data_IF_669032659090
#
_entry.id   IF_669032659090
#
_cell.length_a   1.000
_cell.length_b   1.000
_cell.length_c   1.000
_cell.angle_alpha   90.00
_cell.angle_beta   90.00
_cell.angle_gamma   90.00
#
_symmetry.space_group_name_H-M   'P 1'
#
loop_
_entity.id
_entity.type
_entity.pdbx_description
1 polymer ?
#
# COMPACT_ATOMS: atom_id res chain seq x y z
N UNK A 1 -27.30 59.13 1.74
CA UNK A 1 -27.31 58.39 3.22
C UNK A 1 -25.62 57.41 2.69
N UNK A 2 -24.96 57.63 2.85
CA UNK A 2 -23.10 57.11 3.27
C UNK A 2 -23.14 55.67 3.37
N UNK A 3 -23.78 54.74 2.63
CA UNK A 3 -23.88 53.33 2.96
C UNK A 3 -22.22 52.53 3.63
N UNK A 4 -21.18 53.22 2.59
CA UNK A 4 -19.91 52.53 2.97
C UNK A 4 -19.62 52.84 4.69
N UNK A 5 -20.24 53.91 5.41
CA UNK A 5 -20.24 54.15 6.81
C UNK A 5 -21.26 53.20 7.58
N UNK A 6 -22.27 52.67 6.81
CA UNK A 6 -23.08 51.44 7.62
C UNK A 6 -22.38 50.31 7.61
N UNK A 7 -21.79 49.85 6.70
CA UNK A 7 -21.11 48.71 6.61
C UNK A 7 -19.89 48.61 7.60
N UNK A 8 -18.98 50.00 7.86
CA UNK A 8 -17.79 49.94 8.34
C UNK A 8 -18.57 49.48 10.05
N UNK A 9 -19.54 50.19 10.81
CA UNK A 9 -20.24 50.57 11.92
C UNK A 9 -20.56 48.84 12.00
N UNK A 10 -21.69 48.17 11.24
CA UNK A 10 -22.03 46.90 11.07
C UNK A 10 -20.49 46.00 11.20
N UNK A 11 -19.43 46.06 10.60
CA UNK A 11 -17.80 45.21 10.53
C UNK A 11 -18.07 45.35 12.24
N UNK A 12 -17.59 46.70 13.00
CA UNK A 12 -17.01 46.89 14.15
C UNK A 12 -17.92 46.45 15.16
N UNK A 13 -19.19 46.56 15.45
CA UNK A 13 -20.02 45.58 15.93
C UNK A 13 -19.98 44.33 15.90
N UNK A 14 -19.77 43.46 14.95
CA UNK A 14 -19.30 42.21 14.68
C UNK A 14 -18.28 41.68 15.54
N UNK A 15 -17.19 42.65 15.03
CA UNK A 15 -15.85 42.00 15.79
C UNK A 15 -15.96 42.12 17.11
N UNK A 16 -16.66 43.53 18.18
CA UNK A 16 -16.60 43.65 19.29
C UNK A 16 -17.53 41.79 19.97
N UNK A 17 -18.53 41.78 19.21
CA UNK A 17 -19.38 40.71 19.44
C UNK A 17 -18.87 39.37 19.57
N UNK A 18 -18.11 39.23 19.12
CA UNK A 18 -17.20 37.95 18.45
C UNK A 18 -15.66 37.97 19.70
N UNK A 19 -15.78 38.86 19.66
CA UNK A 19 -14.38 39.19 20.35
C UNK A 19 -14.98 38.76 22.41
N UNK A 20 -16.48 39.53 22.85
CA UNK A 20 -16.81 39.25 23.61
C UNK A 20 -17.38 37.12 23.54
N UNK A 21 -17.74 37.37 23.03
CA UNK A 21 -17.94 35.74 22.51
C UNK A 21 -17.06 34.28 23.04
N UNK A 22 -16.00 34.88 22.58
CA UNK A 22 -14.67 34.16 22.70
C UNK A 22 -14.26 34.61 24.18
N UNK A 23 -14.56 35.30 25.27
CA UNK A 23 -13.75 35.57 26.18
C UNK A 23 -14.71 34.75 27.24
N UNK A 24 -15.78 34.99 27.26
CA UNK A 24 -16.66 33.70 27.35
C UNK A 24 -16.34 32.36 27.74
N UNK A 25 -15.94 32.36 26.45
CA UNK A 25 -16.21 30.46 26.53
C UNK A 25 -14.62 30.00 27.01
N UNK A 26 -14.13 30.76 26.79
CA UNK A 26 -12.59 30.51 27.27
C UNK A 26 -12.16 30.65 29.40
N UNK A 27 -13.73 31.30 29.59
CA UNK A 27 -13.72 31.72 31.38
C UNK A 27 -14.66 30.39 31.81
N UNK A 28 -15.13 29.13 31.19
CA UNK A 28 -16.24 28.66 31.53
C UNK A 28 -15.08 27.98 32.41
N UNK A 29 -15.41 27.97 33.75
CA UNK A 29 -14.52 26.88 35.12
C UNK A 29 -14.50 25.39 34.43
N UNK A 30 -13.78 25.24 35.13
CA UNK A 30 -13.38 23.66 35.19
C UNK A 30 -14.31 22.75 35.86
N UNK A 31 -15.49 21.94 35.25
CA UNK A 31 -16.27 21.18 36.36
C UNK A 31 -15.40 20.50 37.43
N UNK A 32 -15.66 21.16 38.71
CA UNK A 32 -15.29 20.45 40.15
C UNK A 32 -15.20 18.92 39.64
N UNK A 33 -13.88 18.33 40.30
CA UNK A 33 -13.39 16.76 40.64
C UNK A 33 -14.90 16.52 41.12
N UNK A 34 -15.01 15.55 40.43
CA UNK A 34 -16.80 14.85 41.38
C UNK A 34 -16.05 13.77 42.35
N UNK A 35 -16.00 13.78 43.23
CA UNK A 35 -15.23 13.21 44.35
C UNK A 35 -16.19 11.66 44.75
N UNK A 36 -16.19 10.65 44.16
CA UNK A 36 -16.34 9.41 44.08
C UNK A 36 -16.51 8.69 45.42
N UNK A 37 -17.76 8.34 46.39
CA UNK A 37 -17.59 8.14 47.63
C UNK A 37 -16.48 6.77 47.45
N UNK A 38 -15.28 6.97 48.33
CA UNK A 38 -14.97 5.34 48.57
C UNK A 38 -15.48 4.25 49.10
N UNK A 39 -15.83 3.05 48.29
CA UNK A 39 -16.37 1.69 48.32
C UNK A 39 -15.31 0.80 49.17
N UNK A 40 -15.65 0.66 50.26
CA UNK A 40 -14.64 -0.96 51.14
C UNK A 40 -14.50 -1.41 49.86
N UNK A 41 -12.80 -2.19 49.59
CA UNK A 41 -12.75 -3.05 48.45
C UNK A 41 -12.82 -4.14 49.14
N UNK A 42 -13.84 -4.83 48.37
CA UNK A 42 -14.30 -6.07 48.50
C UNK A 42 -13.32 -6.84 47.86
N UNK A 43 -12.48 -8.45 48.68
CA UNK A 43 -11.38 -8.65 48.21
C UNK A 43 -11.59 -9.38 46.37
N UNK A 44 -10.96 -8.93 46.04
CA UNK A 44 -10.62 -9.31 44.39
C UNK A 44 -10.00 -10.47 44.51
N UNK A 45 -10.87 -11.67 43.95
CA UNK A 45 -10.92 -12.91 43.41
C UNK A 45 -9.64 -12.75 42.29
N UNK A 46 -8.35 -13.10 42.73
CA UNK A 46 -7.05 -13.31 41.69
C UNK A 46 -7.44 -13.83 40.50
N UNK A 47 -7.86 -12.77 39.54
CA UNK A 47 -8.19 -13.23 38.35
C UNK A 47 -7.02 -13.70 37.70
N UNK A 48 -6.23 -15.11 37.41
CA UNK A 48 -5.27 -15.04 36.76
C UNK A 48 -5.66 -14.73 35.34
N UNK A 49 -4.50 -14.17 34.85
CA UNK A 49 -4.79 -13.61 33.54
C UNK A 49 -4.91 -14.57 31.83
N UNK A 50 -6.17 -14.45 31.65
CA UNK A 50 -6.15 -16.01 30.47
C UNK A 50 -5.14 -15.16 29.29
N UNK A 51 -4.19 -16.28 29.03
CA UNK A 51 -2.99 -16.12 28.31
C UNK A 51 -3.67 -15.63 26.56
N UNK A 52 -2.78 -14.65 26.59
CA UNK A 52 -2.77 -13.65 25.27
C UNK A 52 -2.98 -14.51 24.16
N UNK A 53 -3.97 -14.34 23.31
CA UNK A 53 -3.63 -14.94 22.22
C UNK A 53 -2.36 -14.85 20.91
N UNK A 54 -1.64 -16.29 20.65
CA UNK A 54 -0.71 -15.92 20.37
C UNK A 54 -0.60 -14.89 18.88
N UNK A 55 0.29 -13.79 19.21
CA UNK A 55 0.61 -13.13 17.83
C UNK A 55 0.49 -13.51 16.41
N UNK A 56 0.19 -12.96 15.18
CA UNK A 56 0.30 -13.83 14.58
C UNK A 56 1.90 -13.54 13.41
N UNK A 57 2.45 -14.02 13.19
CA UNK A 57 3.71 -14.30 12.45
C UNK A 57 3.43 -13.46 10.68
N UNK A 58 4.19 -12.63 10.63
CA UNK A 58 4.69 -11.86 9.52
C UNK A 58 4.92 -12.70 8.08
N UNK A 59 4.25 -12.57 7.27
CA UNK A 59 5.08 -13.46 6.03
C UNK A 59 6.64 -13.02 5.98
N UNK A 60 7.69 -13.20 5.60
CA UNK A 60 9.11 -13.56 5.51
C UNK A 60 9.20 -12.52 4.26
N UNK A 61 9.95 -11.25 4.56
CA UNK A 61 10.42 -10.66 3.31
C UNK A 61 11.08 -11.59 2.51
N UNK A 62 11.10 -11.12 1.00
CA UNK A 62 11.72 -11.85 0.03
C UNK A 62 12.82 -11.60 -0.55
N UNK A 63 13.07 -10.11 -0.06
CA UNK A 63 14.85 -9.95 0.22
C UNK A 63 14.99 -8.70 1.26
N UNK A 64 15.97 -8.23 1.29
CA UNK A 64 16.50 -7.22 2.67
C UNK A 64 15.72 -5.56 2.37
N UNK A 65 14.62 -5.50 3.26
CA UNK A 65 13.63 -4.48 3.32
C UNK A 65 14.33 -3.83 4.45
N UNK A 66 14.16 -2.16 4.54
CA UNK A 66 14.69 -0.99 5.56
C UNK A 66 13.78 -1.15 6.52
N UNK A 67 12.85 -1.32 6.36
CA UNK A 67 11.42 -1.17 7.34
C UNK A 67 10.40 -2.19 7.46
N UNK A 68 9.02 -2.62 8.27
CA UNK A 68 8.16 -3.03 8.12
C UNK A 68 7.04 -2.35 8.68
N UNK A 69 5.99 -2.69 7.63
CA UNK A 69 4.78 -1.73 8.37
C UNK A 69 3.50 -2.48 8.42
N UNK A 70 2.83 -2.35 9.03
CA UNK A 70 1.45 -3.07 9.08
C UNK A 70 0.09 -2.65 9.17
N UNK A 71 -0.35 -2.03 8.29
CA UNK A 71 -1.76 -1.77 7.94
C UNK A 71 -2.79 -2.69 8.41
N UNK A 72 -3.51 -2.16 9.60
CA UNK A 72 -4.63 -2.21 10.18
C UNK A 72 -5.97 -2.48 9.67
N UNK A 73 -6.53 -3.26 9.17
CA UNK A 73 -7.58 -3.70 8.35
C UNK A 73 -9.40 -5.26 9.60
N UNK A 74 -10.33 -4.64 9.14
CA UNK A 74 -11.29 -5.17 9.73
C UNK A 74 -11.44 -6.27 8.29
N UNK A 75 -12.16 -7.50 9.02
CA UNK A 75 -12.75 -8.19 7.69
C UNK A 75 -13.13 -7.69 6.81
N UNK A 76 -14.19 -6.67 6.67
CA UNK A 76 -15.08 -6.23 6.03
C UNK A 76 -14.18 -4.98 5.01
N UNK A 77 -13.56 -4.56 5.39
CA UNK A 77 -12.48 -3.52 5.07
C UNK A 77 -11.86 -4.26 3.79
N UNK A 78 -11.67 -4.80 3.20
CA UNK A 78 -10.77 -5.24 2.16
C UNK A 78 -10.44 -4.18 0.53
N UNK A 79 -11.92 -3.68 0.57
CA UNK A 79 -12.00 -2.44 -0.01
C UNK A 79 -11.39 -1.20 0.05
N UNK A 80 -10.92 -0.96 1.36
CA UNK A 80 -9.99 0.15 2.10
C UNK A 80 -8.87 -0.10 2.09
N UNK A 81 -7.79 -1.18 1.58
CA UNK A 81 -6.54 -1.55 1.82
C UNK A 81 -5.55 -0.14 0.73
N UNK A 82 -5.96 -0.05 -0.33
CA UNK A 82 -5.50 0.53 -0.98
C UNK A 82 -5.62 2.23 -0.30
N UNK A 83 -6.89 2.65 0.55
CA UNK A 83 -6.87 3.84 0.82
C UNK A 83 -5.97 4.58 2.11
N UNK A 84 -5.82 3.36 3.12
CA UNK A 84 -5.27 3.24 4.38
C UNK A 84 -4.07 3.00 3.78
N UNK A 85 -3.56 2.19 2.76
CA UNK A 85 -2.24 2.23 2.12
C UNK A 85 -1.49 3.62 1.80
N UNK A 86 -2.58 4.13 0.92
CA UNK A 86 -2.33 5.66 0.72
C UNK A 86 -2.02 6.43 1.74
N UNK A 87 -2.66 6.54 2.54
CA UNK A 87 -2.83 7.80 4.21
C UNK A 87 -1.52 7.37 5.05
N UNK A 88 -1.19 5.67 5.07
CA UNK A 88 0.03 5.53 6.05
C UNK A 88 1.48 6.48 5.47
N UNK A 89 1.37 6.30 3.94
CA UNK A 89 2.67 6.91 3.29
C UNK A 89 2.78 8.06 2.64
N UNK A 90 1.35 8.61 2.60
CA UNK A 90 1.29 10.35 2.96
C UNK A 90 2.25 11.22 4.17
N UNK A 91 2.46 10.36 5.00
CA UNK A 91 2.90 11.06 6.13
C UNK A 91 4.53 10.52 6.37
N UNK A 92 4.76 9.68 5.44
CA UNK A 92 5.97 8.94 5.79
C UNK A 92 7.51 9.93 5.17
N UNK A 93 8.46 10.23 6.17
CA UNK A 93 9.49 10.65 5.46
C UNK A 93 10.87 9.86 5.63
N UNK A 94 10.54 8.64 4.98
CA UNK A 94 11.98 8.04 4.74
C UNK A 94 12.53 8.20 3.66
N UNK A 95 13.86 7.76 4.29
CA UNK A 95 15.05 8.65 3.17
C UNK A 95 15.26 7.71 1.76
N UNK A 96 15.25 8.56 0.74
CA UNK A 96 15.21 7.61 -0.48
C UNK A 96 16.17 6.93 -1.09
N UNK A 97 15.58 5.64 -1.42
CA UNK A 97 16.57 4.41 -1.94
C UNK A 97 15.83 3.21 -0.73
N UNK A 98 14.74 3.60 0.06
CA UNK A 98 14.34 2.27 1.47
C UNK A 98 13.46 1.58 0.40
N UNK A 99 13.06 0.48 0.95
CA UNK A 99 12.34 -0.44 0.87
C UNK A 99 11.59 -0.86 2.25
N UNK A 100 10.02 -0.71 2.18
CA UNK A 100 9.17 -0.89 3.14
C UNK A 100 8.22 -1.87 2.67
N UNK A 101 8.38 -2.62 3.88
CA UNK A 101 7.55 -4.23 3.36
C UNK A 101 6.01 -4.10 3.88
N UNK A 102 4.91 -4.00 3.21
CA UNK A 102 3.79 -3.74 4.16
C UNK A 102 3.18 -4.88 4.23
N UNK A 103 2.27 -5.07 5.39
CA UNK A 103 1.77 -6.18 5.84
C UNK A 103 0.48 -5.57 5.94
N UNK A 104 -0.16 -6.41 5.93
CA UNK A 104 -2.05 -6.42 5.95
C UNK A 104 -2.06 -7.35 7.06
N UNK A 105 -2.73 -6.43 8.56
CA UNK A 105 -3.21 -7.56 9.90
C UNK A 105 -4.83 -7.12 9.51
N UNK A 106 -5.22 -8.25 9.81
CA UNK A 106 -7.08 -8.57 9.61
C UNK A 106 -7.51 -8.87 10.83
N UNK A 107 -8.44 -7.94 11.43
CA UNK A 107 -9.42 -8.09 12.50
C UNK A 107 -10.75 -8.59 12.30
N UNK A 108 -10.60 -10.49 12.36
CA UNK A 108 -12.15 -11.31 12.79
C UNK A 108 -12.36 -11.53 13.78
N UNK A 109 -12.45 -10.87 15.06
CA UNK A 109 -12.29 -11.48 16.58
C UNK A 109 -11.10 -12.01 16.79
N UNK A 110 -10.08 -12.55 15.72
CA UNK A 110 -8.60 -13.29 16.01
C UNK A 110 -7.77 -12.50 14.96
N UNK A 111 -6.27 -12.62 15.05
CA UNK A 111 -5.84 -11.38 14.46
C UNK A 111 -4.98 -12.26 13.10
N UNK A 112 -5.02 -11.99 12.13
CA UNK A 112 -4.06 -13.16 11.37
C UNK A 112 -3.43 -11.91 10.20
N UNK A 113 -2.46 -12.39 9.65
CA UNK A 113 -1.70 -11.43 8.16
C UNK A 113 -1.90 -11.93 6.98
N UNK A 114 -2.61 -10.94 6.25
CA UNK A 114 -3.13 -11.65 5.01
C UNK A 114 -2.18 -12.42 4.29
N UNK A 115 -2.44 -13.56 3.78
CA UNK A 115 -1.40 -13.83 2.72
C UNK A 115 -1.93 -13.22 1.20
N UNK A 116 -1.08 -13.51 0.31
CA UNK A 116 -0.89 -13.50 -1.50
C UNK A 116 -2.37 -13.19 -2.10
N UNK A 117 -3.13 -14.48 -1.97
CA UNK A 117 -4.60 -14.21 -2.26
C UNK A 117 -5.41 -13.08 -2.30
N UNK A 118 -5.54 -13.03 -0.89
CA UNK A 118 -5.97 -11.88 0.44
C UNK A 118 -6.05 -10.49 0.05
N UNK A 119 -4.49 -10.27 -0.28
CA UNK A 119 -3.70 -9.21 -1.08
C UNK A 119 -4.10 -8.65 -2.33
N UNK A 120 -4.05 -9.77 -3.41
CA UNK A 120 -4.70 -10.01 -4.72
C UNK A 120 -6.02 -9.43 -4.91
N UNK A 121 -7.04 -10.14 -3.76
CA UNK A 121 -8.56 -9.68 -4.18
C UNK A 121 -8.71 -7.75 -3.25
N UNK A 122 -7.67 -7.67 -2.05
CA UNK A 122 -7.85 -6.21 -1.62
C UNK A 122 -7.05 -4.96 -2.46
N UNK A 123 -6.04 -5.58 -3.36
CA UNK A 123 -5.57 -4.84 -4.85
C UNK A 123 -5.98 -5.24 -5.74
N UNK A 124 -7.43 -5.83 -6.05
CA UNK A 124 -7.78 -6.02 -7.40
C UNK A 124 -6.56 -6.40 -8.39
N UNK A 125 -5.36 -7.60 -7.90
CA UNK A 125 -4.63 -7.81 -8.81
C UNK A 125 -5.39 -9.15 -9.85
N UNK A 126 -6.00 -8.59 -10.46
CA UNK A 126 -6.88 -9.94 -11.33
C UNK A 126 -5.86 -10.18 -12.43
N UNK A 127 -4.81 -9.90 -12.46
CA UNK A 127 -3.54 -10.86 -13.63
C UNK A 127 -3.50 -12.15 -13.64
N UNK A 128 -3.21 -12.40 -12.25
CA UNK A 128 -2.77 -13.62 -10.94
C UNK A 128 -4.35 -14.61 -11.50
N UNK A 129 -4.94 -13.98 -11.72
CA UNK A 129 -7.07 -14.93 -12.20
C UNK A 129 -6.87 -15.30 -13.04
N UNK A 130 -5.95 -14.58 -14.07
CA UNK A 130 -6.90 -14.12 -15.89
C UNK A 130 -6.27 -15.88 -16.04
N UNK A 131 -6.87 -16.39 -17.01
CA UNK A 131 -6.87 -17.55 -17.74
C UNK A 131 -5.32 -17.44 -18.66
N UNK A 132 -4.56 -18.92 -18.69
CA UNK A 132 -3.49 -18.96 -19.28
C UNK A 132 -4.15 -20.33 -19.73
N UNK A 133 -3.37 -20.62 -20.91
CA UNK A 133 -3.30 -21.81 -21.70
C UNK A 133 -2.18 -22.92 -21.57
N UNK A 134 -2.05 -24.33 -20.24
CA UNK A 134 -1.28 -24.70 -20.40
C UNK A 134 -1.30 -25.94 -21.28
N UNK A 135 -0.61 -26.48 -22.09
CA UNK A 135 -0.96 -27.30 -23.14
C UNK A 135 -2.68 -27.97 -23.48
N UNK A 136 -3.01 -28.40 -23.07
CA UNK A 136 -4.60 -28.50 -23.09
C UNK A 136 -5.22 -28.33 -21.91
N UNK A 137 -4.80 -27.65 -20.97
CA UNK A 137 -5.88 -27.07 -19.99
C UNK A 137 -5.58 -25.75 -19.39
N UNK A 138 -6.40 -25.11 -18.97
CA UNK A 138 -6.98 -23.61 -18.73
C UNK A 138 -6.23 -24.03 -17.21
N UNK A 139 -5.82 -22.96 -16.68
CA UNK A 139 -5.26 -22.53 -15.20
C UNK A 139 -4.92 -20.60 -14.98
N UNK A 140 -5.30 -20.85 -13.90
CA UNK A 140 -4.69 -19.14 -13.45
C UNK A 140 -3.06 -19.58 -13.99
N UNK A 141 -3.15 -18.39 -13.57
CA UNK A 141 -1.36 -17.81 -13.55
C UNK A 141 -0.71 -17.83 -12.19
N UNK A 142 -1.87 -17.55 -11.37
CA UNK A 142 -1.65 -18.09 -10.12
C UNK A 142 -1.51 -20.09 -9.61
N UNK A 143 -2.18 -20.24 -10.39
CA UNK A 143 -2.48 -21.56 -9.90
C UNK A 143 -1.55 -22.66 -10.69
N UNK A 144 -0.90 -22.01 -11.28
CA UNK A 144 0.37 -22.84 -12.97
C UNK A 144 1.71 -22.85 -11.92
N UNK A 145 2.03 -21.26 -11.41
CA UNK A 145 3.17 -20.61 -11.36
C UNK A 145 3.66 -20.05 -9.79
N UNK A 146 2.50 -19.80 -9.03
CA UNK A 146 2.87 -19.34 -7.91
C UNK A 146 3.20 -20.12 -6.83
N UNK A 147 4.07 -19.48 -5.89
CA UNK A 147 4.28 -20.59 -4.72
C UNK A 147 3.28 -20.30 -3.99
N UNK A 148 2.95 -20.88 -2.76
CA UNK A 148 1.48 -20.65 -1.77
C UNK A 148 1.66 -19.22 -0.98
N UNK A 149 0.49 -19.41 -0.22
CA UNK A 149 0.22 -17.66 0.39
C UNK A 149 0.85 -16.88 0.67
N UNK A 150 2.10 -17.33 1.31
CA UNK A 150 2.99 -16.91 2.61
C UNK A 150 4.33 -16.22 1.63
N UNK A 151 4.39 -16.71 -0.01
CA UNK A 151 5.60 -16.46 -0.38
C UNK A 151 5.38 -15.22 -1.46
N UNK A 152 5.28 -13.84 -0.30
CA UNK A 152 5.31 -13.18 -1.24
C UNK A 152 5.57 -11.44 -0.29
N UNK A 153 6.05 -10.57 -0.90
CA UNK A 153 6.39 -9.10 -0.67
C UNK A 153 5.87 -8.41 -1.60
N UNK A 154 4.87 -6.82 -0.96
CA UNK A 154 4.35 -6.42 -0.93
C UNK A 154 5.36 -5.06 -0.22
N UNK A 155 5.48 -3.98 -1.22
CA UNK A 155 6.82 -3.24 -0.60
C UNK A 155 6.48 -1.53 -1.58
N UNK A 156 6.93 -0.40 -0.31
CA UNK A 156 7.34 0.42 -1.49
C UNK A 156 8.37 1.04 -1.23
N UNK A 157 8.56 1.36 -2.43
CA UNK A 157 10.37 2.07 -2.72
C UNK A 157 10.01 3.44 -2.24
N UNK A 158 10.54 4.63 -1.87
CA UNK A 158 11.18 5.89 -1.78
C UNK A 158 11.71 6.10 -2.54
N UNK A 159 11.27 6.64 -3.71
CA UNK A 159 12.16 7.72 -4.73
C UNK A 159 12.44 9.22 -4.51
N UNK A 160 13.64 9.12 -4.75
CA UNK A 160 13.87 11.11 -4.96
C UNK A 160 13.30 11.67 -5.57
N UNK A 161 12.56 12.75 -4.79
CA UNK A 161 11.39 13.84 -5.51
C UNK A 161 10.99 13.51 -6.83
N UNK A 162 9.84 12.79 -7.00
CA UNK A 162 9.26 12.51 -8.31
C UNK A 162 8.03 13.39 -8.42
N UNK A 163 7.68 13.82 -9.65
CA UNK A 163 6.19 14.95 -9.57
C UNK A 163 5.29 13.85 -9.55
N UNK A 164 5.07 12.98 -9.59
CA UNK A 164 4.26 11.43 -9.86
C UNK A 164 3.47 10.43 -9.08
N UNK A 165 3.50 10.28 -7.74
CA UNK A 165 3.60 9.61 -7.44
C UNK A 165 2.34 9.59 -6.70
N UNK A 166 1.58 8.18 -6.80
CA UNK A 166 0.40 7.74 -5.62
C UNK A 166 0.42 8.20 -4.10
N UNK A 167 1.44 7.90 -3.59
CA UNK A 167 1.93 8.68 -2.17
C UNK A 167 2.83 9.89 -2.37
N UNK A 168 1.95 10.99 -2.25
CA UNK A 168 2.54 12.35 -2.36
C UNK A 168 2.35 12.80 -0.47
N UNK A 169 3.44 12.99 -0.18
CA UNK A 169 4.15 13.72 1.10
C UNK A 169 4.73 13.16 1.97
N UNK A 170 6.13 14.36 2.27
CA UNK A 170 7.37 14.15 2.80
C UNK A 170 8.20 14.12 1.73
N UNK A 171 9.63 14.32 2.30
CA UNK A 171 10.96 14.63 1.30
C UNK A 171 10.86 13.84 -0.02
N UNK A 172 10.05 12.47 -0.10
CA UNK A 172 10.36 11.51 -1.17
C UNK A 172 9.12 11.01 -1.23
N UNK A 173 8.94 10.52 -2.55
CA UNK A 173 7.80 9.64 -3.29
C UNK A 173 7.61 8.03 -3.26
N UNK A 174 7.03 7.72 -3.22
CA UNK A 174 6.83 6.17 -2.58
C UNK A 174 6.34 5.48 -3.83
N UNK A 175 6.81 4.36 -4.12
CA UNK A 175 6.31 3.66 -5.49
C UNK A 175 6.07 2.14 -4.88
N UNK A 176 4.70 1.58 -5.05
CA UNK A 176 4.42 0.14 -4.39
C UNK A 176 5.12 -0.67 -5.86
N UNK A 177 5.47 -1.67 -5.31
CA UNK A 177 6.04 -2.94 -5.62
C UNK A 177 5.45 -4.25 -5.35
N UNK A 178 5.71 -5.15 -5.81
CA UNK A 178 5.21 -6.82 -5.29
C UNK A 178 5.98 -7.74 -6.12
N UNK A 179 7.09 -8.33 -4.94
CA UNK A 179 7.30 -9.74 -5.40
C UNK A 179 6.89 -11.02 -4.72
N UNK A 180 7.17 -11.71 -5.89
CA UNK A 180 6.17 -12.92 -5.36
C UNK A 180 7.19 -13.92 -6.11
N UNK A 181 7.11 -15.37 -5.14
CA UNK A 181 8.03 -16.66 -5.59
C UNK A 181 7.24 -17.51 -6.38
N UNK A 182 7.31 -17.98 -7.43
CA UNK A 182 7.46 -18.95 -8.15
C UNK A 182 7.72 -20.71 -7.08
N UNK A 183 6.62 -21.58 -7.89
CA UNK A 183 7.11 -22.80 -7.22
C UNK A 183 8.41 -23.56 -7.82
N UNK A 184 9.04 -24.07 -6.47
CA UNK A 184 10.40 -24.69 -7.04
C UNK A 184 10.36 -25.42 -8.51
N UNK A 185 9.33 -26.27 -8.87
CA UNK A 185 9.04 -27.00 -10.28
C UNK A 185 8.24 -25.85 -11.23
N UNK A 186 8.38 -24.61 -11.40
CA UNK A 186 8.01 -23.77 -12.30
C UNK A 186 8.53 -23.71 -13.65
N UNK A 187 7.89 -23.83 -14.78
CA UNK A 187 8.15 -23.48 -16.17
C UNK A 187 8.58 -22.11 -15.93
N UNK A 188 9.40 -21.65 -15.70
CA UNK A 188 9.79 -19.92 -15.61
C UNK A 188 9.80 -19.50 -17.26
N UNK A 189 9.87 -20.85 -18.03
CA UNK A 189 10.17 -19.71 -19.70
C UNK A 189 8.90 -19.71 -19.95
N UNK A 190 8.22 -20.87 -19.88
CA UNK A 190 6.79 -20.85 -19.94
C UNK A 190 5.48 -19.51 -19.26
N UNK A 191 6.06 -19.18 -18.22
CA UNK A 191 5.99 -18.26 -17.36
C UNK A 191 5.88 -16.36 -17.33
N UNK A 192 6.87 -16.44 -18.23
CA UNK A 192 7.40 -15.54 -19.41
C UNK A 192 6.32 -15.18 -20.55
N UNK A 193 6.58 -16.29 -21.09
CA UNK A 193 5.53 -16.62 -22.17
C UNK A 193 4.02 -15.95 -22.29
N UNK A 194 3.64 -16.72 -21.10
CA UNK A 194 2.06 -16.22 -20.63
C UNK A 194 2.04 -14.84 -20.22
N UNK A 195 2.97 -14.21 -19.03
CA UNK A 195 3.10 -12.60 -18.74
C UNK A 195 2.99 -12.15 -20.15
N UNK A 196 3.86 -12.16 -21.11
CA UNK A 196 4.17 -11.90 -22.30
C UNK A 196 2.33 -11.64 -22.87
N UNK A 197 1.57 -12.68 -22.89
CA UNK A 197 0.38 -13.03 -23.68
C UNK A 197 -0.87 -12.18 -22.69
N UNK A 198 -0.21 -11.75 -21.95
CA UNK A 198 -1.48 -10.88 -20.60
C UNK A 198 -1.31 -9.78 -20.69
N UNK A 199 -0.18 -9.14 -21.28
CA UNK A 199 0.23 -7.78 -21.18
C UNK A 199 -0.60 -7.10 -21.86
N UNK A 200 -1.45 -7.00 -22.65
CA UNK A 200 -2.47 -6.47 -23.06
C UNK A 200 -4.45 -6.24 -21.95
N UNK A 201 -4.11 -6.83 -20.96
CA UNK A 201 -4.78 -6.45 -20.06
C UNK A 201 -4.03 -6.12 -18.58
N UNK A 202 -3.02 -6.59 -18.79
CA UNK A 202 -2.01 -6.57 -17.17
C UNK A 202 -1.91 -5.52 -16.69
N UNK A 203 -1.58 -4.06 -17.32
CA UNK A 203 -1.44 -3.06 -16.50
C UNK A 203 -3.03 -2.36 -15.85
N UNK A 204 -4.41 -2.83 -16.85
CA UNK A 204 -5.85 -2.98 -15.90
C UNK A 204 -5.53 -3.38 -14.87
N UNK A 205 -5.49 -4.88 -15.01
CA UNK A 205 -5.69 -5.64 -13.91
C UNK A 205 -4.38 -5.39 -12.51
N UNK A 206 -3.54 -4.55 -12.88
CA UNK A 206 -2.68 -4.36 -12.29
C UNK A 206 -2.78 -3.09 -11.48
N UNK A 207 -3.69 -2.18 -12.10
CA UNK A 207 -3.94 -0.72 -11.83
C UNK A 207 -4.25 -0.40 -10.54
N UNK A 208 -4.58 -0.86 -9.41
CA UNK A 208 -4.33 -0.70 -8.27
C UNK A 208 -2.67 -0.53 -6.95
N UNK A 209 -2.08 -0.89 -8.04
CA UNK A 209 -0.21 -0.79 -7.71
C UNK A 209 -0.49 0.69 -7.93
N UNK A 210 -0.80 1.99 -8.64
CA UNK A 210 -1.32 3.04 -8.56
C UNK A 210 -2.47 3.50 -7.59
N UNK A 211 -2.88 2.99 -7.01
CA UNK A 211 -3.90 3.84 -5.72
C UNK A 211 -4.95 4.56 -6.28
N UNK A 212 -5.36 4.39 -6.84
CA UNK A 212 -6.48 5.25 -7.84
C UNK A 212 -6.36 5.90 -8.59
N UNK A 213 -4.95 6.19 -8.96
CA UNK A 213 -4.46 7.39 -9.56
C UNK A 213 -4.94 6.50 -11.39
N UNK A 214 -5.45 7.51 -11.72
CA UNK A 214 -6.47 7.05 -13.69
C UNK A 214 -4.68 7.29 -14.08
N UNK A 215 -4.74 5.94 -14.60
CA UNK A 215 -3.72 5.86 -15.55
C UNK A 215 -4.13 6.10 -16.87
N UNK A 216 -4.63 7.28 -17.76
CA UNK A 216 -4.76 6.87 -19.42
C UNK A 216 -3.74 6.65 -20.25
N UNK A 217 -3.99 5.12 -20.83
CA UNK A 217 -3.36 4.79 -21.57
C UNK A 217 -3.70 5.27 -22.89
N UNK A 218 -2.67 5.43 -24.21
CA UNK A 218 -3.09 5.50 -25.23
C UNK A 218 -2.87 4.58 -25.91
N UNK A 219 -3.44 4.24 -27.07
CA UNK A 219 -3.62 2.92 -27.93
C UNK A 219 -2.50 2.67 -28.54
N UNK A 220 -1.11 3.79 -28.58
CA UNK A 220 -0.02 3.29 -28.83
C UNK A 220 0.49 2.82 -28.24
N UNK A 221 0.45 2.99 -26.77
CA UNK A 221 1.22 2.62 -25.79
C UNK A 221 1.46 0.57 -25.53
N UNK A 222 2.29 0.42 -25.87
CA UNK A 222 2.96 -1.15 -26.26
C UNK A 222 3.94 -1.28 -24.64
N UNK A 223 4.09 -2.68 -24.25
CA UNK A 223 5.28 -2.91 -23.80
C UNK A 223 6.46 -3.32 -24.39
N UNK A 224 7.64 -2.88 -23.68
CA UNK A 224 8.67 -2.52 -24.51
C UNK A 224 10.32 -3.59 -23.68
N UNK A 225 11.10 -3.99 -24.31
CA UNK A 225 12.36 -4.44 -23.90
C UNK A 225 13.70 -4.01 -23.06
N UNK A 226 13.80 -3.96 -22.36
CA UNK A 226 15.12 -3.33 -21.33
C UNK A 226 15.80 -4.51 -21.04
N UNK A 227 16.83 -4.25 -20.18
CA UNK A 227 18.16 -5.30 -19.73
C UNK A 227 18.73 -4.54 -18.79
N UNK A 228 18.79 -4.91 -17.38
CA UNK A 228 19.50 -4.31 -16.40
C UNK A 228 20.22 -5.62 -15.63
N UNK A 229 21.22 -5.53 -15.34
CA UNK A 229 22.62 -6.68 -14.34
C UNK A 229 22.30 -7.75 -14.94
N UNK A 230 21.82 -7.79 -16.79
CA UNK A 230 21.82 -9.37 -17.35
C UNK A 230 20.48 -9.21 -17.22
N UNK A 231 19.22 -9.32 -16.96
CA UNK A 231 18.16 -9.55 -16.12
C UNK A 231 17.14 -8.84 -17.63
N UNK A 232 16.67 -9.60 -17.72
CA UNK A 232 15.09 -8.70 -19.41
C UNK A 232 13.97 -8.13 -18.29
N UNK A 233 13.74 -7.05 -18.67
CA UNK A 233 12.83 -6.70 -18.02
C UNK A 233 12.18 -6.00 -19.17
N UNK A 234 10.77 -6.32 -18.88
CA UNK A 234 9.40 -5.83 -19.79
C UNK A 234 8.77 -4.50 -19.36
N UNK A 235 8.44 -3.67 -19.95
CA UNK A 235 8.42 -2.10 -19.12
C UNK A 235 6.84 -1.05 -20.02
N UNK A 236 6.40 -0.77 -19.55
CA UNK A 236 5.55 0.16 -20.41
C UNK A 236 5.24 1.55 -19.67
N UNK A 237 5.66 2.77 -20.39
CA UNK A 237 5.58 3.99 -19.91
C UNK A 237 4.23 4.19 -19.83
N UNK A 238 4.16 5.47 -19.00
CA UNK A 238 3.03 5.82 -18.49
C UNK A 238 2.86 7.26 -18.66
N UNK A 239 1.83 8.24 -18.02
CA UNK A 239 2.16 9.93 -18.74
C UNK A 239 2.53 9.89 -17.40
N UNK A 240 3.72 10.47 -17.63
CA UNK A 240 4.81 10.88 -16.62
C UNK A 240 6.18 10.63 -16.59
N UNK A 241 6.98 11.57 -16.38
CA UNK A 241 8.32 10.95 -16.66
C UNK A 241 8.91 9.87 -15.72
N UNK A 242 8.32 10.03 -14.32
CA UNK A 242 8.77 9.00 -13.68
C UNK A 242 7.78 7.78 -13.35
N UNK A 243 7.11 7.52 -14.13
CA UNK A 243 6.03 6.49 -13.96
C UNK A 243 6.01 5.51 -15.20
N UNK A 244 6.32 4.31 -15.17
CA UNK A 244 6.09 2.94 -15.39
C UNK A 244 5.58 1.82 -14.78
N UNK A 245 4.95 1.00 -15.69
CA UNK A 245 4.84 -0.28 -15.01
C UNK A 245 5.57 -1.50 -15.71
N UNK A 246 6.39 -2.10 -14.55
CA UNK A 246 7.61 -2.82 -15.35
C UNK A 246 7.73 -4.17 -14.43
N UNK A 247 7.65 -5.28 -15.18
CA UNK A 247 7.94 -6.56 -14.48
C UNK A 247 9.09 -7.29 -15.02
N UNK A 248 9.53 -8.40 -14.06
CA UNK A 248 11.06 -9.16 -14.25
C UNK A 248 10.71 -10.49 -13.68
N UNK A 249 11.32 -11.42 -14.14
CA UNK A 249 11.80 -12.76 -13.68
C UNK A 249 12.99 -12.23 -13.24
N UNK A 250 13.32 -12.69 -11.67
CA UNK A 250 14.38 -12.39 -11.32
C UNK A 250 14.68 -13.73 -10.21
N UNK A 251 15.60 -15.05 -10.86
CA UNK A 251 15.99 -16.15 -9.90
C UNK A 251 14.28 -16.89 -9.92
N UNK A 252 13.86 -17.46 -8.73
CA UNK A 252 13.04 -17.89 -9.01
C UNK A 252 11.49 -16.81 -8.07
N UNK A 253 11.40 -15.69 -8.91
CA UNK A 253 10.72 -14.57 -8.58
C UNK A 253 10.21 -14.05 -9.69
N UNK A 254 9.10 -13.22 -9.15
CA UNK A 254 8.47 -12.61 -10.47
C UNK A 254 8.12 -11.19 -9.44
N UNK A 255 8.95 -10.10 -10.20
CA UNK A 255 8.70 -8.74 -9.50
C UNK A 255 8.11 -7.30 -10.56
N UNK A 256 7.33 -7.11 -9.68
CA UNK A 256 6.84 -5.66 -10.58
C UNK A 256 6.94 -4.45 -10.11
N UNK A 257 7.30 -3.52 -10.27
CA UNK A 257 7.43 -1.99 -9.93
C UNK A 257 6.12 -0.98 -10.51
N UNK A 258 6.11 -0.09 -10.30
CA UNK A 258 5.55 1.23 -10.46
C UNK A 258 6.79 2.30 -11.06
N UNK A 259 7.48 2.04 -10.93
CA UNK A 259 8.60 2.86 -11.97
C UNK A 259 9.93 2.09 -12.24
N UNK A 260 10.86 2.57 -13.06
CA UNK A 260 11.62 2.01 -13.81
C UNK A 260 13.24 1.84 -12.35
N UNK A 261 12.98 3.18 -12.02
CA UNK A 261 14.25 2.95 -10.62
C UNK A 261 13.84 2.14 -9.23
N UNK A 262 12.14 2.02 -9.15
CA UNK A 262 11.90 0.93 -8.07
C UNK A 262 12.29 -0.61 -8.87
N UNK A 263 11.80 -0.93 -9.96
CA UNK A 263 12.42 -1.95 -10.57
C UNK A 263 13.97 -2.50 -10.39
N UNK A 264 14.85 -1.69 -11.25
CA UNK A 264 16.25 -1.23 -11.01
C UNK A 264 16.75 -1.30 -9.23
N UNK A 265 16.37 -0.86 -8.43
CA UNK A 265 16.65 -1.11 -6.69
C UNK A 265 16.11 -2.37 -6.61
N UNK A 266 15.32 -2.67 -7.04
CA UNK A 266 14.48 -4.30 -6.41
C UNK A 266 15.70 -5.21 -7.14
N UNK A 267 15.56 -5.39 -8.59
CA UNK A 267 16.61 -6.16 -9.13
C UNK A 267 18.14 -6.11 -7.73
N UNK A 268 18.76 -5.03 -7.89
CA UNK A 268 19.63 -5.39 -7.43
C UNK A 268 19.88 -6.04 -5.65
N UNK A 269 18.33 -5.27 -5.39
CA UNK A 269 18.33 -6.39 -3.40
C UNK A 269 18.34 -7.66 -3.48
N UNK A 270 17.28 -7.79 -4.55
CA UNK A 270 17.39 -9.75 -5.32
C UNK A 270 18.55 -10.41 -5.14
N UNK A 271 19.36 -9.73 -5.83
CA UNK A 271 20.93 -10.35 -6.10
C UNK A 271 21.74 -10.37 -5.88
N UNK A 272 21.48 -9.28 -4.66
CA UNK A 272 22.70 -8.92 -3.61
C UNK A 272 22.70 -9.60 -2.27
N UNK A 273 21.58 -10.85 -2.26
CA UNK A 273 21.57 -11.70 -1.17
C UNK A 273 22.51 -12.70 -0.59
#
# INVERSE_FOLDING_TARGET
>A
FNWKKIILVGVILAVVFFSVGLWFVLRSPAPAPSVSPIVPASPSALITPSPSPPTPTPPSALFNMNKQVTIQLAATEDNLAGQKLGQQFSQSSEPAGSFIQIIFQITNGEESCAGLNRVISMLNLDFFNDPISLANATSSYQDAYLQGSQSFSLFVYTQALASASPFTGGQNEGRLGLIVKFKDSADLAGAIKDLKNLEPSLLKSAGALFLGKDINLSAADSFSDNIYQGIAIRYLNLPGPELSFDYAIVENTLLIATSKESMYAAIDRVLAK
#
